data_IF_497782931398
#
_entry.id   IF_497782931398
#
_cell.length_a   1.000
_cell.length_b   1.000
_cell.length_c   1.000
_cell.angle_alpha   90.00
_cell.angle_beta   90.00
_cell.angle_gamma   90.00
#
_symmetry.space_group_name_H-M   'P 1'
#
loop_
_entity.id
_entity.type
_entity.pdbx_description
1 polymer ?
#
# COMPACT_ATOMS: atom_id res chain seq x y z
N UNK A 1 -0.54 2.11 -17.30
CA UNK A 1 1.00 1.26 -16.58
C UNK A 1 0.21 0.86 -15.08
N UNK A 2 1.08 -0.40 -14.53
CA UNK A 2 0.67 -0.86 -12.84
C UNK A 2 1.15 0.44 -11.78
N UNK A 3 1.84 1.09 -12.68
CA UNK A 3 2.01 2.33 -11.20
C UNK A 3 0.80 3.49 -11.00
N UNK A 4 0.89 3.39 -12.27
CA UNK A 4 -0.66 4.86 -12.30
C UNK A 4 -2.18 3.93 -11.64
N UNK A 5 -1.99 3.20 -12.17
CA UNK A 5 -3.16 2.19 -11.46
C UNK A 5 -3.13 2.14 -9.94
N UNK A 6 -2.09 1.52 -9.70
CA UNK A 6 -1.53 2.16 -7.91
C UNK A 6 -2.29 3.31 -7.49
N UNK A 7 -1.18 4.00 -7.88
CA UNK A 7 -1.85 5.53 -7.68
C UNK A 7 -3.20 6.11 -7.48
N UNK A 8 -3.85 5.77 -8.66
CA UNK A 8 -5.48 6.10 -8.57
C UNK A 8 -6.02 5.15 -7.83
N UNK A 9 -5.22 3.77 -7.28
CA UNK A 9 -6.10 3.39 -6.22
C UNK A 9 -6.22 3.94 -4.81
N UNK A 10 -4.61 4.48 -4.46
CA UNK A 10 -4.56 4.78 -2.97
C UNK A 10 -4.74 6.52 -2.86
N UNK A 11 -4.99 7.11 -3.98
CA UNK A 11 -6.39 8.01 -4.09
C UNK A 11 -7.52 7.85 -3.73
N UNK A 12 -8.25 6.55 -3.75
CA UNK A 12 -9.42 6.35 -3.35
C UNK A 12 -9.30 6.63 -2.23
N UNK A 13 -8.20 5.76 -1.57
CA UNK A 13 -8.70 5.99 0.03
C UNK A 13 -7.86 7.37 1.11
N UNK A 14 -8.12 7.98 0.23
CA UNK A 14 -7.83 9.39 1.10
C UNK A 14 -9.05 9.81 1.29
N UNK A 15 -10.39 9.37 0.43
CA UNK A 15 -11.62 9.55 0.23
C UNK A 15 -12.31 8.90 2.09
N UNK A 16 -11.45 9.42 3.15
CA UNK A 16 -12.21 8.64 4.75
C UNK A 16 -13.61 8.36 4.94
N UNK A 17 -14.05 7.46 4.42
CA UNK A 17 -15.01 6.44 5.23
C UNK A 17 -15.04 5.23 6.07
N UNK A 18 -15.56 5.48 7.19
CA UNK A 18 -16.12 4.64 8.43
C UNK A 18 -16.75 3.51 8.16
N UNK A 19 -16.81 3.03 6.66
CA UNK A 19 -17.54 2.01 6.11
C UNK A 19 -16.72 1.08 5.79
N UNK A 20 -16.49 -0.43 6.54
CA UNK A 20 -16.09 -1.65 6.50
C UNK A 20 -15.94 -2.50 5.15
N UNK A 21 -17.46 -1.94 4.45
CA UNK A 21 -17.53 -2.66 2.66
C UNK A 21 -17.18 -1.45 2.02
N UNK A 22 -16.72 -0.16 1.89
CA UNK A 22 -15.99 0.52 1.20
C UNK A 22 -14.29 -0.06 1.27
N UNK A 23 -14.05 0.12 2.75
CA UNK A 23 -12.70 -0.76 2.89
C UNK A 23 -12.15 -1.97 1.83
N UNK A 24 -13.24 -2.44 2.00
CA UNK A 24 -12.96 -4.03 1.78
C UNK A 24 -13.29 -3.80 -0.08
N UNK A 25 -13.94 -3.06 -0.53
CA UNK A 25 -14.35 -2.84 -2.21
C UNK A 25 -12.69 -2.39 -2.63
N UNK A 26 -12.13 -1.07 -1.70
CA UNK A 26 -10.74 -0.22 -2.16
C UNK A 26 -9.73 -1.57 -1.47
N UNK A 27 -9.15 -2.48 -0.91
CA UNK A 27 -8.66 -3.81 -0.85
C UNK A 27 -8.54 -4.06 -1.99
N UNK A 28 -9.47 -4.65 -2.67
CA UNK A 28 -9.76 -5.47 -3.95
C UNK A 28 -8.91 -4.68 -5.13
N UNK A 29 -8.83 -3.57 -5.16
CA UNK A 29 -7.97 -2.54 -6.29
C UNK A 29 -6.95 -2.51 -6.05
N UNK A 30 -6.66 -1.77 -4.57
CA UNK A 30 -5.32 -1.92 -4.35
C UNK A 30 -4.64 -2.91 -4.69
N UNK A 31 -4.90 -4.33 -4.16
CA UNK A 31 -4.56 -5.68 -4.01
C UNK A 31 -3.76 -6.06 -5.28
N UNK A 32 -4.71 -6.00 -6.35
CA UNK A 32 -4.75 -6.40 -7.42
C UNK A 32 -3.77 -5.27 -8.35
N UNK A 33 -3.19 -3.78 -7.99
CA UNK A 33 -2.16 -3.16 -8.49
C UNK A 33 -0.99 -3.44 -7.93
N UNK A 34 -1.08 -3.62 -6.65
CA UNK A 34 0.40 -4.19 -5.88
C UNK A 34 1.07 -5.63 -6.65
N UNK A 35 -0.38 -6.37 -6.94
CA UNK A 35 0.61 -7.74 -7.50
C UNK A 35 0.82 -7.54 -8.98
N UNK A 36 0.11 -6.87 -9.32
CA UNK A 36 0.79 -6.43 -10.90
C UNK A 36 2.02 -5.77 -10.68
N UNK A 37 2.95 -5.26 -10.18
CA UNK A 37 3.80 -4.76 -9.79
C UNK A 37 5.11 -5.54 -10.24
N UNK A 38 5.98 -5.71 -11.25
CA UNK A 38 6.79 -6.81 -11.17
C UNK A 38 8.20 -5.73 -11.25
N UNK A 39 8.06 -4.04 -11.37
CA UNK A 39 9.71 -3.63 -11.25
C UNK A 39 9.39 -2.47 -10.08
N UNK A 40 9.98 -3.04 -9.16
CA UNK A 40 9.13 -2.35 -7.65
C UNK A 40 10.49 -1.11 -7.91
N UNK A 41 11.72 -1.33 -8.18
CA UNK A 41 12.34 0.03 -8.33
C UNK A 41 11.66 1.40 -9.26
N UNK A 42 11.61 0.59 -10.59
CA UNK A 42 11.12 2.01 -11.25
C UNK A 42 9.55 2.33 -10.59
N UNK A 43 8.56 1.51 -9.63
CA UNK A 43 7.14 1.56 -9.41
C UNK A 43 7.67 3.40 -8.73
N UNK A 44 8.45 2.82 -7.52
CA UNK A 44 9.50 4.13 -6.28
C UNK A 44 9.92 5.34 -7.40
N UNK A 45 10.03 5.03 -8.31
CA UNK A 45 10.85 6.22 -8.97
C UNK A 45 9.84 7.16 -9.96
N UNK A 46 8.74 6.58 -9.76
CA UNK A 46 7.59 7.94 -10.75
C UNK A 46 6.21 7.84 -9.44
N UNK A 47 6.34 6.98 -8.22
CA UNK A 47 5.08 7.56 -6.83
C UNK A 47 5.70 7.86 -6.37
N UNK A 48 4.74 9.34 -6.01
CA UNK A 48 5.67 10.13 -4.95
C UNK A 48 5.52 10.05 -3.86
N UNK A 49 6.41 10.95 -3.08
CA UNK A 49 6.48 10.25 -1.34
C UNK A 49 4.91 10.73 -0.67
N UNK A 50 4.21 11.41 -1.08
CA UNK A 50 3.10 11.66 -0.55
C UNK A 50 2.10 10.57 -0.16
N UNK A 51 2.37 9.17 -1.22
CA UNK A 51 1.60 7.89 -1.60
C UNK A 51 2.29 6.68 -0.38
N UNK A 52 3.46 7.07 0.50
CA UNK A 52 4.27 6.02 0.40
C UNK A 52 3.90 5.91 2.48
N UNK A 53 3.21 6.56 3.09
CA UNK A 53 2.46 5.94 4.27
C UNK A 53 1.43 5.37 4.00
N UNK A 54 0.56 5.99 3.13
CA UNK A 54 -0.78 5.04 3.04
C UNK A 54 -0.36 3.04 2.08
N UNK A 55 0.43 3.69 1.27
CA UNK A 55 1.15 2.18 0.45
C UNK A 55 1.48 1.34 1.76
N UNK A 56 2.34 1.57 2.45
CA UNK A 56 2.51 1.10 3.77
C UNK A 56 1.87 0.46 5.01
N UNK A 57 -0.10 0.91 4.91
CA UNK A 57 -0.89 0.47 5.25
C UNK A 57 -1.41 -0.32 4.71
N UNK A 58 -1.06 -0.45 3.54
CA UNK A 58 -2.10 -1.40 2.24
C UNK A 58 -0.87 -2.70 2.08
N UNK A 59 0.62 -2.57 2.64
CA UNK A 59 1.21 -3.49 3.04
C UNK A 59 0.85 -4.35 3.68
N UNK A 60 0.82 -3.70 5.45
CA UNK A 60 0.63 -4.25 6.33
C UNK A 60 -1.21 -5.25 6.50
N UNK A 61 -2.36 -4.43 5.35
CA UNK A 61 -3.04 -5.24 5.41
C UNK A 61 -2.91 -6.56 4.56
N UNK A 62 -2.43 -6.36 3.64
CA UNK A 62 -1.86 -7.77 2.70
C UNK A 62 -1.50 -8.46 3.51
N UNK A 63 0.18 -8.28 4.73
CA UNK A 63 0.69 -9.33 5.19
C UNK A 63 -0.50 -10.05 6.26
N UNK A 64 -1.23 -9.01 6.76
CA UNK A 64 -2.19 -9.43 7.45
C UNK A 64 -3.25 -11.12 6.89
N UNK A 65 -3.49 -10.83 5.75
CA UNK A 65 -4.04 -12.11 4.91
C UNK A 65 -3.45 -13.06 5.04
N UNK A 66 -2.13 -13.85 5.18
CA UNK A 66 -1.63 -14.30 5.21
C UNK A 66 -1.51 -15.73 4.09
N UNK A 67 -1.43 -15.15 3.22
CA UNK A 67 -1.70 -15.45 1.79
C UNK A 67 -0.07 -15.58 0.84
N UNK A 68 0.08 -16.59 0.93
CA UNK A 68 1.99 -16.27 0.67
C UNK A 68 1.88 -15.55 -0.75
N UNK A 69 1.54 -15.90 -1.49
CA UNK A 69 2.03 -15.01 -3.31
C UNK A 69 1.69 -13.48 -2.73
N UNK A 70 0.68 -12.81 -2.06
CA UNK A 70 0.25 -11.53 -1.28
C UNK A 70 1.76 -11.18 -0.32
N UNK A 71 1.71 -11.93 0.77
CA UNK A 71 3.15 -11.58 1.74
C UNK A 71 4.10 -11.55 0.64
N UNK A 72 4.47 -12.50 0.12
CA UNK A 72 6.13 -12.13 -0.59
C UNK A 72 6.20 -11.21 -0.85
N UNK A 73 4.99 -10.72 -2.12
CA UNK A 73 4.93 -9.28 -2.91
C UNK A 73 5.00 -8.17 -1.60
N UNK A 74 4.14 -8.39 -0.54
CA UNK A 74 4.27 -7.13 0.07
C UNK A 74 5.71 -6.84 0.90
N UNK A 75 6.57 -7.83 1.05
CA UNK A 75 7.84 -7.65 1.78
C UNK A 75 8.21 -7.16 1.19
N UNK A 76 8.74 -7.74 -0.47
CA UNK A 76 9.77 -7.45 -1.14
C UNK A 76 9.35 -6.08 -1.47
N UNK A 77 7.65 -5.38 -1.92
CA UNK A 77 7.69 -3.43 -1.79
C UNK A 77 7.96 -2.55 -0.66
N UNK A 78 7.70 -3.54 0.30
CA UNK A 78 7.71 -3.09 2.10
C UNK A 78 9.39 -2.57 2.00
N UNK A 79 10.58 -3.58 2.30
CA UNK A 79 12.31 -3.29 2.00
C UNK A 79 12.11 -2.16 1.31
N UNK A 80 11.97 -2.16 -0.09
CA UNK A 80 11.99 -0.88 -1.04
C UNK A 80 11.47 0.30 -0.50
N UNK A 81 10.23 0.16 -0.16
CA UNK A 81 9.68 1.00 0.75
C UNK A 81 9.97 2.06 1.53
N UNK A 82 10.73 1.13 2.64
CA UNK A 82 11.43 1.46 4.14
C UNK A 82 12.93 1.73 3.58
N UNK A 83 13.85 1.53 2.42
CA UNK A 83 14.99 2.07 2.14
C UNK A 83 14.74 3.50 1.67
N UNK A 84 13.76 3.80 1.23
CA UNK A 84 13.20 5.27 0.69
C UNK A 84 12.73 5.78 1.35
N UNK A 85 11.85 5.95 2.17
CA UNK A 85 10.79 6.52 3.08
C UNK A 85 11.31 6.73 4.18
N UNK A 86 12.54 5.78 4.84
CA UNK A 86 13.30 5.60 6.22
C UNK A 86 11.81 4.59 7.01
N UNK A 87 12.47 4.59 8.27
CA UNK A 87 11.53 4.06 9.44
C UNK A 87 10.55 4.80 10.20
N UNK A 88 10.60 6.28 9.11
CA UNK A 88 9.35 6.68 10.05
C UNK A 88 8.19 6.68 9.31
N UNK A 89 7.98 6.14 8.35
CA UNK A 89 6.66 5.42 7.46
C UNK A 89 6.44 4.08 7.96
N UNK A 90 7.04 3.41 8.50
CA UNK A 90 6.70 2.04 9.53
C UNK A 90 5.45 2.57 10.53
N UNK A 91 6.72 3.47 11.59
CA UNK A 91 6.15 4.30 12.65
C UNK A 91 5.14 4.75 13.35
N UNK A 92 5.29 5.69 11.64
CA UNK A 92 3.14 6.80 11.30
C UNK A 92 2.50 5.73 10.79
N UNK A 93 2.69 4.73 10.50
CA UNK A 93 1.89 3.43 10.35
C UNK A 93 1.25 2.79 11.25
N UNK A 94 2.22 2.41 12.10
CA UNK A 94 1.85 1.48 13.43
C UNK A 94 1.26 2.79 14.46
N UNK A 95 1.45 3.90 14.55
CA UNK A 95 0.83 4.91 15.61
C UNK A 95 -0.31 5.20 15.08
N UNK A 96 -0.74 5.05 13.97
CA UNK A 96 -2.14 5.35 13.31
C UNK A 96 -3.37 4.72 13.93
N UNK A 97 -3.92 5.32 14.51
CA UNK A 97 -4.98 5.08 15.41
C UNK A 97 -6.39 4.54 14.88
N UNK A 98 -6.46 5.80 13.26
CA UNK A 98 -7.52 5.44 12.79
C UNK A 98 -7.57 4.54 11.27
N UNK A 99 -8.18 3.33 11.55
CA UNK A 99 -8.18 2.20 10.61
C UNK A 99 -9.23 3.02 9.13
N UNK A 100 -7.94 3.13 8.56
CA UNK A 100 -8.11 3.92 7.00
C UNK A 100 -8.61 2.78 5.91
N UNK A 101 -7.63 1.91 6.57
CA UNK A 101 -7.03 0.48 5.19
C UNK A 101 -8.36 -0.40 4.95
#
# INVERSE_FOLDING_TARGET
KPVEALKTALEGAALINKDERCKSANWIVVHRAIMAIKDVDGMFSSLEPEYYDILMKYLYRGLSTGDRPTCDQCLRIHEKLTQRAGLGCILRCLADKENTV
#
